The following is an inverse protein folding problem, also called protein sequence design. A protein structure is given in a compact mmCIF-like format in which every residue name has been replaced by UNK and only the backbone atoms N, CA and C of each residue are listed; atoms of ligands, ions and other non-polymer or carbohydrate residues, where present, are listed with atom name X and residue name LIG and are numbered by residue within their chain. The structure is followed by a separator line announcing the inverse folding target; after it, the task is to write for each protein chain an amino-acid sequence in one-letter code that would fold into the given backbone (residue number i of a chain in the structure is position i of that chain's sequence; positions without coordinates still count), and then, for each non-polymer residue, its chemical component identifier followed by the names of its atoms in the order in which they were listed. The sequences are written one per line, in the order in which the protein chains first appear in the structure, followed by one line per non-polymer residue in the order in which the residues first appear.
data_IF_293136865027
#
_entry.id   IF_293136865027
#
_cell.length_a   1.000
_cell.length_b   1.000
_cell.length_c   1.000
_cell.angle_alpha   90.00
_cell.angle_beta   90.00
_cell.angle_gamma   90.00
#
_symmetry.space_group_name_H-M   'P 1'
#
loop_
_entity.id
_entity.type
_entity.pdbx_description
1 polymer ?
#
# COMPACT_ATOMS: atom_id res chain seq x y z
N UNK A 1 11.52 -14.56 37.69
CA UNK A 1 11.20 -15.61 36.44
C UNK A 1 11.33 -14.56 34.81
N UNK A 2 12.68 -15.38 34.49
CA UNK A 2 13.03 -14.16 33.29
C UNK A 2 12.24 -14.80 31.71
N UNK A 3 11.22 -13.78 31.26
CA UNK A 3 10.46 -13.82 30.36
C UNK A 3 11.35 -14.12 29.22
N UNK A 4 10.91 -15.39 28.02
CA UNK A 4 11.96 -15.42 27.40
C UNK A 4 12.06 -14.55 26.63
N UNK A 5 13.13 -13.36 26.71
CA UNK A 5 13.09 -12.38 25.54
C UNK A 5 12.65 -12.63 24.04
N UNK A 6 11.66 -11.77 23.70
CA UNK A 6 10.89 -11.75 22.43
C UNK A 6 12.25 -11.85 20.95
N UNK A 7 11.55 -12.57 20.65
CA UNK A 7 11.94 -13.25 18.97
C UNK A 7 11.21 -12.48 18.32
N UNK A 8 11.88 -11.10 17.67
CA UNK A 8 11.19 -10.01 17.25
C UNK A 8 11.52 -10.21 15.07
N UNK A 9 12.42 -11.40 15.79
CA UNK A 9 12.91 -11.75 14.03
C UNK A 9 12.93 -13.49 13.58
N UNK A 10 12.61 -14.12 12.89
CA UNK A 10 12.18 -15.02 11.97
C UNK A 10 12.21 -15.81 10.50
N UNK A 11 12.67 -16.68 10.28
CA UNK A 11 12.96 -17.19 8.86
C UNK A 11 11.62 -17.18 7.96
N UNK A 12 10.60 -16.29 9.02
CA UNK A 12 9.34 -16.33 8.12
C UNK A 12 9.25 -14.99 7.56
N UNK A 13 9.96 -13.70 7.78
CA UNK A 13 10.01 -12.76 7.77
C UNK A 13 10.23 -12.32 6.59
N UNK A 14 10.84 -13.34 6.25
CA UNK A 14 11.56 -13.07 4.87
C UNK A 14 10.12 -13.35 3.49
N UNK A 15 9.83 -14.16 3.56
CA UNK A 15 8.55 -14.19 3.54
C UNK A 15 7.12 -13.04 3.14
N UNK A 16 7.18 -13.17 4.47
CA UNK A 16 6.35 -11.70 4.93
C UNK A 16 6.70 -10.65 3.99
N UNK A 17 8.24 -10.16 4.02
CA UNK A 17 8.62 -9.02 3.60
C UNK A 17 8.36 -8.77 1.77
N UNK A 18 9.24 -9.68 1.32
CA UNK A 18 8.35 -9.88 -0.05
C UNK A 18 7.29 -9.54 -0.31
N UNK A 19 6.37 -10.18 0.23
CA UNK A 19 4.64 -10.36 0.04
C UNK A 19 4.59 -8.43 0.43
N UNK A 20 4.73 -8.10 1.60
CA UNK A 20 4.29 -6.78 1.61
C UNK A 20 5.19 -5.75 0.68
N UNK A 21 6.39 -5.62 0.54
CA UNK A 21 6.86 -4.91 -0.28
C UNK A 21 6.53 -5.07 -1.53
N UNK A 22 6.09 -5.94 -2.19
CA UNK A 22 5.83 -6.38 -3.72
C UNK A 22 4.43 -5.40 -4.04
N UNK A 23 3.60 -5.99 -2.74
CA UNK A 23 2.50 -5.02 -2.84
C UNK A 23 2.42 -3.44 -2.86
N UNK A 24 2.83 -2.94 -1.79
CA UNK A 24 3.58 -1.69 -1.77
C UNK A 24 3.89 -1.00 -3.18
N UNK A 25 4.58 -1.88 -3.64
CA UNK A 25 6.07 -1.28 -5.03
C UNK A 25 4.75 -1.53 -6.38
N UNK A 26 3.49 -2.26 -6.32
CA UNK A 26 3.05 -2.52 -7.12
C UNK A 26 1.65 -1.28 -7.28
N UNK A 27 1.37 -1.02 -5.57
CA UNK A 27 0.08 -0.08 -5.42
C UNK A 27 1.10 1.46 -5.68
N UNK A 28 2.25 1.70 -5.90
CA UNK A 28 2.90 2.96 -6.14
C UNK A 28 3.26 3.25 -8.14
N UNK A 29 3.53 1.95 -8.54
CA UNK A 29 3.60 1.68 -10.15
C UNK A 29 2.43 1.76 -10.49
N UNK A 30 1.03 0.95 -10.02
CA UNK A 30 -0.72 0.88 -10.35
C UNK A 30 -0.53 2.88 -10.58
N UNK A 31 -0.54 3.51 -9.39
CA UNK A 31 -0.82 4.81 -9.08
C UNK A 31 -0.43 5.44 -10.42
N UNK A 32 0.78 5.81 -10.84
CA UNK A 32 1.55 6.23 -11.78
C UNK A 32 1.62 5.59 -12.88
N UNK A 33 1.39 4.34 -13.34
CA UNK A 33 0.81 3.68 -14.58
C UNK A 33 -0.41 4.28 -15.08
N UNK A 34 -1.26 4.41 -13.98
CA UNK A 34 -2.68 4.68 -14.53
C UNK A 34 -3.07 6.53 -14.90
N UNK A 35 -2.21 6.98 -13.91
CA UNK A 35 -2.06 8.32 -14.77
C UNK A 35 -1.29 8.68 -15.55
N UNK A 36 -0.92 8.21 -16.20
CA UNK A 36 0.44 8.46 -16.91
C UNK A 36 -0.32 7.89 -18.28
N UNK A 37 -0.87 6.46 -17.96
CA UNK A 37 -1.61 5.62 -19.66
C UNK A 37 -2.74 6.70 -19.43
N UNK A 38 -3.61 6.86 -18.82
CA UNK A 38 -5.06 7.15 -18.97
C UNK A 38 -5.41 8.26 -19.02
N UNK A 39 -4.45 9.28 -18.17
CA UNK A 39 -4.70 11.09 -18.31
C UNK A 39 -3.49 11.71 -18.89
N UNK A 40 -2.61 11.06 -19.10
CA UNK A 40 -1.41 11.48 -19.89
C UNK A 40 -0.64 12.71 -19.03
N UNK A 41 -0.67 12.41 -17.80
CA UNK A 41 -0.35 12.95 -16.43
C UNK A 41 1.50 12.58 -16.63
N UNK A 42 2.78 13.34 -16.60
CA UNK A 42 4.01 13.66 -16.59
C UNK A 42 4.37 12.50 -15.52
N UNK A 43 4.84 11.16 -16.26
CA UNK A 43 5.91 9.91 -15.15
C UNK A 43 6.35 10.80 -14.13
N UNK A 44 7.56 11.66 -15.09
CA UNK A 44 8.53 12.47 -14.58
C UNK A 44 7.91 13.20 -13.29
N UNK A 45 7.30 13.62 -13.05
CA UNK A 45 6.60 14.36 -12.40
C UNK A 45 5.95 13.39 -11.08
N UNK A 46 4.75 12.61 -11.47
CA UNK A 46 4.90 11.80 -10.48
C UNK A 46 5.50 11.00 -9.42
N UNK A 47 6.58 10.51 -10.27
CA UNK A 47 7.69 10.18 -9.93
C UNK A 47 8.64 10.95 -8.93
N UNK A 48 8.90 12.19 -8.93
CA UNK A 48 9.58 13.30 -8.11
C UNK A 48 8.63 14.00 -7.30
N UNK A 49 7.64 13.55 -7.37
CA UNK A 49 6.79 14.61 -6.51
C UNK A 49 5.74 13.55 -5.60
N UNK A 50 5.09 12.66 -6.08
CA UNK A 50 4.33 11.57 -5.31
C UNK A 50 4.64 10.47 -4.96
N UNK A 51 5.52 10.21 -5.43
CA UNK A 51 5.88 8.18 -4.48
C UNK A 51 6.62 8.45 -3.11
N UNK A 52 7.70 9.55 -3.22
CA UNK A 52 8.45 10.01 -2.10
C UNK A 52 7.61 9.73 -0.71
N UNK A 53 6.90 10.97 -1.00
CA UNK A 53 5.84 11.45 -0.24
C UNK A 53 5.11 10.32 0.53
N UNK A 54 4.38 9.44 -0.67
CA UNK A 54 3.53 8.05 -0.17
C UNK A 54 4.42 6.94 0.35
N UNK A 55 5.79 7.19 -0.01
CA UNK A 55 6.67 6.09 0.96
C UNK A 55 6.89 6.74 1.83
N UNK A 56 7.25 7.30 2.69
CA UNK A 56 7.49 7.91 3.54
C UNK A 56 5.99 7.22 4.63
N UNK A 57 5.17 7.47 3.93
CA UNK A 57 3.62 7.09 5.15
C UNK A 57 4.25 6.00 5.00
N UNK A 58 4.21 5.01 4.22
CA UNK A 58 4.66 3.39 4.59
C UNK A 58 5.84 2.95 5.56
N UNK A 59 7.03 3.89 5.15
CA UNK A 59 7.61 3.98 6.37
C UNK A 59 7.31 3.89 7.61
N UNK A 60 6.70 4.93 8.05
CA UNK A 60 6.53 5.37 9.43
C UNK A 60 5.23 4.64 9.75
N UNK A 61 4.40 4.41 8.79
CA UNK A 61 3.34 3.26 9.63
C UNK A 61 3.67 2.28 10.03
N UNK A 62 4.62 1.25 9.06
CA UNK A 62 5.53 0.20 9.29
C UNK A 62 6.18 -0.14 10.46
N UNK A 63 7.46 0.85 10.50
CA UNK A 63 7.93 1.56 12.16
C UNK A 63 7.25 1.49 13.16
N UNK A 64 5.89 2.41 13.28
CA UNK A 64 4.86 2.33 14.44
C UNK A 64 4.29 0.95 14.52
N UNK A 65 3.58 -0.04 13.34
CA UNK A 65 3.74 -1.25 14.09
C UNK A 65 4.38 -2.13 14.47
N UNK A 66 5.63 -1.96 13.66
CA UNK A 66 7.09 -2.86 14.54
C UNK A 66 6.84 -2.53 15.68
N UNK A 67 6.69 -1.55 16.23
CA UNK A 67 6.59 -1.15 17.71
C UNK A 67 5.64 -1.31 18.11
N UNK A 68 4.90 -1.68 17.82
CA UNK A 68 3.37 -1.80 18.26
C UNK A 68 3.42 -3.26 18.79
N UNK A 69 4.00 -4.56 17.81
CA UNK A 69 4.28 -5.70 18.13
C UNK A 69 5.33 -5.93 19.17
N UNK A 70 6.86 -4.85 19.53
CA UNK A 70 7.58 -5.01 20.30
C UNK A 70 7.03 -4.90 21.72
N UNK A 71 5.74 -3.91 21.65
CA UNK A 71 4.78 -3.60 22.81
C UNK A 71 4.03 -4.71 23.49
N UNK A 72 3.24 -5.19 22.31
CA UNK A 72 2.69 -6.02 22.47
C UNK A 72 2.73 -7.39 22.73
N UNK A 73 4.20 -8.17 22.61
CA UNK A 73 5.07 -8.62 22.96
C UNK A 73 5.40 -9.10 23.87
N UNK A 74 6.04 -7.72 24.99
CA UNK A 74 6.63 -7.33 25.79
C UNK A 74 5.31 -7.51 26.84
N UNK A 75 4.09 -6.88 26.77
CA UNK A 75 2.89 -7.32 28.04
C UNK A 75 1.78 -8.50 27.88
N UNK A 76 2.52 -9.63 27.36
CA UNK A 76 1.87 -10.47 26.45
C UNK A 76 2.62 -11.32 26.82
N UNK A 77 3.81 -11.54 26.92
CA UNK A 77 5.17 -12.19 27.58
C UNK A 77 5.13 -13.37 25.90
N UNK A 78 4.53 -13.40 25.24
CA UNK A 78 4.30 -14.40 24.13
C UNK A 78 5.52 -13.84 23.04
N UNK A 79 6.26 -14.90 22.35
CA UNK A 79 7.38 -15.01 21.37
C UNK A 79 6.65 -14.65 19.91
N UNK A 80 5.25 -15.36 19.96
CA UNK A 80 4.46 -15.35 19.15
C UNK A 80 3.95 -14.42 17.75
N UNK A 81 3.89 -12.85 18.38
CA UNK A 81 3.54 -12.04 18.06
C UNK A 81 4.24 -11.54 16.13
N UNK A 82 2.79 -11.28 16.00
CA UNK A 82 2.91 -10.71 14.30
C UNK A 82 3.27 -9.62 14.72
N UNK A 83 4.22 -8.34 13.95
CA UNK A 83 3.41 -7.39 13.14
C UNK A 83 2.81 -7.23 12.52
N UNK A 84 1.61 -5.75 12.69
CA UNK A 84 0.29 -5.94 11.51
C UNK A 84 1.28 -4.86 10.73
N UNK A 85 1.10 -5.53 9.16
CA UNK A 85 1.71 -4.78 8.08
C UNK A 85 0.75 -3.44 7.59
N UNK A 86 1.43 -2.49 6.98
CA UNK A 86 1.12 -1.72 6.57
C UNK A 86 1.40 -1.46 5.44
N UNK A 87 0.43 -0.81 4.18
CA UNK A 87 0.79 -0.07 2.73
C UNK A 87 0.13 0.77 2.16
N UNK A 88 -0.15 1.34 1.51
CA UNK A 88 -1.31 1.85 0.30
C UNK A 88 -2.21 1.42 0.12
N UNK A 89 -3.81 2.14 -0.08
CA UNK A 89 -5.06 1.41 0.27
C UNK A 89 -5.34 1.16 -1.51
N UNK A 90 -4.97 0.19 -2.27
CA UNK A 90 -5.58 -0.68 -3.58
C UNK A 90 -6.69 0.22 -4.30
N UNK A 91 -8.02 -0.08 -3.45
CA UNK A 91 -9.01 0.55 -3.98
C UNK A 91 -9.38 2.09 -3.42
N UNK A 92 -8.62 2.64 -2.56
CA UNK A 92 -8.65 4.21 -3.09
C UNK A 92 -7.89 5.03 -3.64
N UNK A 93 -6.89 3.99 -4.13
CA UNK A 93 -5.31 4.41 -4.74
C UNK A 93 -6.51 4.53 -6.38
N UNK A 94 -6.87 3.66 -6.60
CA UNK A 94 -7.47 3.59 -8.30
C UNK A 94 -8.62 4.68 -7.84
N UNK A 95 -9.31 4.74 -6.79
CA UNK A 95 -10.24 5.89 -6.38
C UNK A 95 -9.78 7.28 -6.53
N UNK A 96 -8.90 7.45 -6.10
CA UNK A 96 -8.28 8.64 -6.28
C UNK A 96 -7.65 9.37 -7.31
N UNK A 97 -7.03 8.52 -8.20
CA UNK A 97 -6.58 8.20 -9.60
C UNK A 97 -7.39 9.26 -10.65
N UNK A 98 -8.50 7.81 -10.33
CA UNK A 98 -9.67 8.20 -11.56
C UNK A 98 -10.95 9.38 -11.09
N UNK A 99 -11.18 9.20 -9.51
CA UNK A 99 -12.52 10.61 -9.34
C UNK A 99 -11.62 11.55 -8.33
N UNK A 100 -10.65 11.63 -8.37
CA UNK A 100 -9.60 13.09 -8.15
C UNK A 100 -8.39 13.54 -9.04
N UNK A 101 -7.54 12.90 -8.70
CA UNK A 101 -6.12 13.53 -8.96
C UNK A 101 -6.53 13.62 -10.72
N UNK A 102 -6.92 12.48 -11.85
CA UNK A 102 -7.20 12.50 -13.09
C UNK A 102 -8.15 13.82 -13.41
N UNK A 103 -9.23 13.67 -13.00
CA UNK A 103 -9.89 14.74 -13.43
C UNK A 103 -9.03 16.17 -13.25
N UNK A 104 -9.28 16.25 -11.96
CA UNK A 104 -8.30 17.73 -11.37
C UNK A 104 -7.20 17.63 -12.47
N UNK A 105 -6.29 17.21 -12.82
CA UNK A 105 -5.50 17.27 -14.35
C UNK A 105 -6.37 17.72 -15.33
N UNK A 106 -7.26 16.67 -15.69
CA UNK A 106 -7.70 17.24 -17.28
C UNK A 106 -8.80 18.32 -16.95
N UNK A 107 -8.99 18.90 -16.12
CA UNK A 107 -9.90 20.23 -15.95
C UNK A 107 -8.72 21.69 -15.87
N UNK A 108 -7.36 21.04 -15.04
CA UNK A 108 -6.44 22.26 -14.95
C UNK A 108 -5.96 22.32 -16.34
N UNK A 109 -5.30 21.23 -17.09
CA UNK A 109 -4.61 21.18 -18.61
C UNK A 109 -5.82 22.18 -19.52
N UNK A 110 -6.84 22.13 -19.32
CA UNK A 110 -7.71 23.36 -19.93
C UNK A 110 -7.18 25.17 -20.00
N UNK A 111 -6.85 25.39 -18.95
CA UNK A 111 -6.46 26.64 -18.74
C UNK A 111 -4.95 26.58 -18.39
N UNK A 112 -4.10 25.76 -17.89
CA UNK A 112 -3.26 25.64 -16.85
C UNK A 112 -1.89 24.87 -18.33
N UNK A 113 -0.19 25.15 -18.32
CA UNK A 113 0.37 24.61 -18.86
C UNK A 113 0.42 23.53 -18.52
N UNK A 114 0.64 22.64 -18.97
CA UNK A 114 0.69 20.77 -18.13
C UNK A 114 1.98 20.85 -17.30
N UNK A 115 3.07 21.42 -17.04
CA UNK A 115 3.80 21.88 -15.70
C UNK A 115 3.39 22.02 -14.57
N UNK A 116 2.24 23.20 -14.54
CA UNK A 116 1.71 23.59 -13.75
C UNK A 116 0.43 22.81 -13.31
N UNK A 117 -0.93 22.56 -14.60
CA UNK A 117 -1.84 22.00 -14.14
C UNK A 117 -0.90 20.37 -13.46
N UNK A 118 0.06 20.01 -13.58
CA UNK A 118 0.79 18.37 -12.87
C UNK A 118 0.68 19.16 -11.42
N UNK A 119 1.08 20.15 -10.73
CA UNK A 119 1.63 20.80 -9.60
C UNK A 119 0.18 21.02 -8.99
N UNK A 120 -0.62 22.09 -9.50
CA UNK A 120 -2.29 22.02 -9.29
C UNK A 120 -2.64 20.56 -8.75
N UNK A 121 -2.57 19.42 -9.44
CA UNK A 121 -3.34 18.27 -9.02
C UNK A 121 -2.51 17.56 -8.18
N UNK A 122 -1.00 17.84 -7.84
CA UNK A 122 -0.45 17.28 -6.48
C UNK A 122 -0.76 18.27 -5.28
N UNK A 123 -1.03 18.92 -5.02
CA UNK A 123 -1.50 20.02 -4.42
C UNK A 123 -3.14 19.61 -3.96
N UNK A 124 -4.22 19.15 -5.22
CA UNK A 124 -5.29 19.05 -4.89
C UNK A 124 -5.29 17.23 -4.05
N UNK A 125 -4.69 16.58 -4.95
CA UNK A 125 -4.08 14.77 -3.73
C UNK A 125 -3.34 15.02 -2.08
N UNK A 126 -2.37 16.23 -2.40
CA UNK A 126 -2.10 16.11 -0.78
C UNK A 126 -3.30 16.45 0.53
N UNK A 127 -3.97 17.71 -0.48
CA UNK A 127 -5.21 18.15 0.33
C UNK A 127 -5.78 16.97 1.12
N UNK A 128 -6.74 15.80 -0.16
CA UNK A 128 -7.38 15.18 -0.43
C UNK A 128 -6.66 13.70 0.81
N UNK A 129 -5.60 14.02 0.78
CA UNK A 129 -5.05 12.83 1.74
C UNK A 129 -5.35 13.18 3.05
N UNK A 130 -4.90 14.67 2.78
CA UNK A 130 -4.31 15.58 4.48
C UNK A 130 -5.40 15.48 5.48
N UNK A 131 -6.74 15.78 4.47
CA UNK A 131 -8.50 15.91 5.24
C UNK A 131 -8.60 14.28 5.33
N UNK A 132 -8.45 13.61 4.66
CA UNK A 132 -8.83 12.18 5.04
C UNK A 132 -7.97 11.52 6.27
N UNK A 133 -6.70 11.96 6.52
CA UNK A 133 -5.70 11.93 7.77
C UNK A 133 -6.18 12.23 8.78
N UNK A 134 -7.23 13.21 8.90
CA UNK A 134 -7.34 14.36 9.84
C UNK A 134 -9.00 13.24 10.28
N UNK A 135 -9.69 12.94 9.38
CA UNK A 135 -10.82 12.47 9.12
C UNK A 135 -10.58 11.00 9.84
N UNK A 136 -9.80 10.23 9.43
CA UNK A 136 -9.59 9.27 10.18
C UNK A 136 -8.83 8.72 11.25
N UNK A 137 -8.19 10.14 11.73
CA UNK A 137 -8.14 10.54 13.01
C UNK A 137 -8.71 10.96 14.07
N UNK A 138 -10.04 11.31 13.49
CA UNK A 138 -11.31 11.21 14.41
C UNK A 138 -12.01 9.90 14.42
N UNK A 139 -11.96 9.28 13.84
CA UNK A 139 -12.54 8.41 13.57
C UNK A 139 -11.86 7.61 14.61
N UNK A 140 -10.59 7.37 14.89
CA UNK A 140 -9.51 6.32 15.70
C UNK A 140 -10.12 6.20 17.27
N UNK A 141 -10.81 7.61 17.33
CA UNK A 141 -11.23 7.52 18.62
C UNK A 141 -12.38 6.62 19.49
N UNK A 142 -12.85 6.40 18.29
CA UNK A 142 -14.59 5.54 18.10
C UNK A 142 -14.19 3.94 17.61
N UNK A 143 -13.23 3.68 16.82
CA UNK A 143 -12.82 2.47 16.42
C UNK A 143 -13.25 1.31 17.09
N UNK A 144 -12.87 1.36 18.47
CA UNK A 144 -12.86 0.12 19.87
C UNK A 144 -14.41 0.50 19.75
N UNK A 145 -14.93 1.10 20.03
CA UNK A 145 -16.65 1.05 20.34
C UNK A 145 -17.52 0.25 19.01
N UNK A 146 -16.90 0.94 17.74
CA UNK A 146 -17.59 -0.05 16.22
C UNK A 146 -17.44 -1.13 16.77
N UNK A 147 -16.00 -1.80 16.63
CA UNK A 147 -15.12 -3.13 16.79
C UNK A 147 -16.13 -3.82 17.85
N UNK A 148 -16.94 -3.54 18.69
CA UNK A 148 -17.33 -3.83 19.76
C UNK A 148 -19.29 -4.47 19.81
N UNK A 149 -19.45 -3.22 19.15
CA UNK A 149 -20.64 -3.26 18.19
C UNK A 149 -21.11 -4.15 17.15
N UNK A 150 -19.76 -3.85 15.98
CA UNK A 150 -20.32 -4.62 14.96
C UNK A 150 -20.51 -6.29 14.82
N UNK A 151 -21.21 -7.40 14.77
CA UNK A 151 -20.65 -8.83 14.79
C UNK A 151 -19.77 -8.84 14.24
N UNK A 152 -18.54 -9.62 14.34
CA UNK A 152 -17.12 -10.03 14.08
C UNK A 152 -17.89 -10.58 12.74
N UNK A 153 -18.73 -11.62 12.80
CA UNK A 153 -19.54 -12.18 11.18
C UNK A 153 -19.43 -11.18 10.19
N UNK A 154 -19.91 -9.82 10.46
CA UNK A 154 -20.26 -8.72 9.50
C UNK A 154 -19.15 -8.28 9.18
N UNK A 155 -17.86 -7.93 10.28
CA UNK A 155 -16.69 -7.38 9.94
C UNK A 155 -15.82 -8.33 8.87
N UNK A 156 -15.97 -9.80 9.09
CA UNK A 156 -14.95 -10.42 8.39
C UNK A 156 -16.25 -10.98 6.87
N UNK A 157 -17.42 -10.84 6.80
CA UNK A 157 -17.84 -10.84 5.34
C UNK A 157 -17.42 -9.51 4.58
N UNK A 158 -17.42 -8.51 4.94
CA UNK A 158 -17.02 -7.46 4.24
C UNK A 158 -15.55 -7.86 3.87
N UNK A 159 -14.53 -8.51 4.20
CA UNK A 159 -13.55 -8.56 4.00
C UNK A 159 -13.23 -9.39 2.70
N UNK A 160 -14.09 -10.28 2.91
CA UNK A 160 -14.52 -11.58 1.98
C UNK A 160 -14.71 -11.43 0.81
N UNK A 161 -15.81 -10.25 0.47
CA UNK A 161 -16.52 -9.36 -0.90
C UNK A 161 -15.09 -8.99 -1.28
N UNK A 162 -14.40 -8.08 0.00
CA UNK A 162 -13.06 -7.25 -1.20
C UNK A 162 -12.13 -8.41 -1.91
N UNK A 163 -11.46 -9.38 -0.61
CA UNK A 163 -10.86 -10.28 -1.18
C UNK A 163 -11.40 -10.91 -2.71
N UNK A 164 -12.37 -11.26 -2.82
CA UNK A 164 -12.84 -11.93 -3.92
C UNK A 164 -13.02 -10.80 -5.35
N UNK A 165 -13.72 -10.25 -5.10
CA UNK A 165 -14.26 -9.31 -6.42
C UNK A 165 -12.76 -8.32 -6.33
N UNK A 166 -12.28 -7.41 -5.52
CA UNK A 166 -11.20 -6.72 -5.48
C UNK A 166 -9.96 -6.94 -5.98
N UNK A 167 -9.45 -7.27 -5.35
CA UNK A 167 -7.83 -8.11 -5.22
C UNK A 167 -8.01 -9.45 -5.92
N UNK A 168 -8.79 -10.23 -5.68
CA UNK A 168 -8.44 -11.76 -6.48
C UNK A 168 -9.33 -11.20 -7.98
N UNK A 169 -9.95 -10.95 -8.26
CA UNK A 169 -10.73 -10.77 -9.63
C UNK A 169 -10.19 -9.62 -10.81
N UNK A 170 -9.82 -8.63 -10.20
CA UNK A 170 -8.86 -7.50 -11.28
C UNK A 170 -7.56 -8.27 -11.43
N UNK A 171 -6.57 -8.23 -10.64
CA UNK A 171 -5.20 -9.21 -11.15
C UNK A 171 -5.95 -10.40 -11.93
N UNK A 172 -6.51 -11.18 -11.98
CA UNK A 172 -7.10 -12.40 -12.49
C UNK A 172 -7.20 -11.87 -14.05
N UNK A 173 -8.03 -10.61 -14.09
CA UNK A 173 -7.69 -10.52 -15.64
C UNK A 173 -6.55 -9.50 -16.41
N UNK A 174 -5.72 -9.20 -15.30
CA UNK A 174 -4.17 -8.65 -15.70
C UNK A 174 -3.49 -10.30 -16.11
N UNK A 175 -3.61 -11.47 -15.45
CA UNK A 175 -2.95 -12.64 -15.66
C UNK A 175 -3.37 -12.77 -16.39
N UNK A 176 -4.82 -13.14 -17.23
CA UNK A 176 -5.03 -13.51 -18.44
C UNK A 176 -4.85 -12.46 -19.57
N UNK A 177 -4.88 -11.30 -19.39
CA UNK A 177 -4.06 -10.39 -20.50
C UNK A 177 -2.62 -11.37 -21.10
N UNK A 178 -1.89 -11.57 -19.89
CA UNK A 178 -0.69 -12.43 -20.21
C UNK A 178 -0.46 -13.92 -20.04
N UNK A 179 -1.38 -14.35 -20.26
CA UNK A 179 -1.13 -15.40 -19.53
C UNK A 179 0.06 -16.86 -19.49
N UNK A 180 0.61 -16.79 -20.07
CA UNK A 180 2.03 -17.36 -20.33
C UNK A 180 2.52 -16.76 -19.07
N UNK A 181 2.91 -15.45 -18.80
CA UNK A 181 3.80 -14.66 -17.60
C UNK A 181 2.84 -15.00 -16.43
N UNK A 182 1.45 -14.61 -16.41
CA UNK A 182 0.90 -14.43 -15.12
C UNK A 182 0.28 -15.75 -14.85
N UNK A 183 -0.02 -17.17 -14.96
CA UNK A 183 0.00 -18.40 -15.27
C UNK A 183 0.66 -19.28 -14.87
N UNK A 184 2.08 -19.08 -15.14
CA UNK A 184 3.43 -19.39 -14.51
C UNK A 184 3.20 -18.68 -12.94
N UNK A 185 3.73 -17.58 -13.05
CA UNK A 185 3.45 -16.77 -11.73
C UNK A 185 2.72 -17.24 -10.84
N UNK A 186 1.54 -17.45 -11.01
CA UNK A 186 0.61 -17.92 -10.14
C UNK A 186 0.53 -19.34 -9.81
N UNK A 187 0.97 -19.99 -10.46
CA UNK A 187 1.29 -21.50 -10.37
C UNK A 187 2.91 -21.15 -9.23
N UNK A 188 3.52 -20.39 -9.49
CA UNK A 188 4.84 -20.47 -8.34
C UNK A 188 3.55 -19.77 -7.15
N UNK A 189 2.87 -19.17 -6.98
CA UNK A 189 2.42 -18.67 -5.97
C UNK A 189 1.55 -19.41 -4.78
N UNK A 190 0.74 -19.92 -6.27
CA UNK A 190 -0.30 -21.05 -5.21
C UNK A 190 0.68 -22.53 -4.53
N UNK A 191 1.61 -23.03 -5.46
CA UNK A 191 2.39 -24.04 -4.91
C UNK A 191 2.83 -23.87 -3.64
N UNK A 192 3.65 -22.14 -3.63
CA UNK A 192 4.25 -22.30 -2.11
C UNK A 192 3.70 -21.43 -1.22
N UNK A 193 2.69 -20.93 -1.58
CA UNK A 193 1.69 -20.39 -0.40
C UNK A 193 0.41 -21.35 -0.17
N UNK A 194 0.58 -21.57 -1.39
CA UNK A 194 -1.19 -22.61 -0.77
C UNK A 194 -0.43 -24.02 -0.23
N UNK A 195 -0.02 -25.00 -1.71
CA UNK A 195 0.86 -26.32 -0.95
C UNK A 195 2.27 -26.40 -0.41
N UNK A 196 2.26 -25.33 0.18
CA UNK A 196 3.30 -24.91 1.06
C UNK A 196 4.90 -25.73 1.03
N UNK A 197 5.20 -25.82 -0.60
CA UNK A 197 6.25 -26.17 -0.75
C UNK A 197 7.42 -25.56 -0.82
N UNK A 198 8.40 -26.08 -0.78
CA UNK A 198 9.65 -25.20 -0.73
C UNK A 198 10.81 -24.69 -1.87
N UNK A 199 10.72 -23.96 -2.69
CA UNK A 199 11.49 -23.76 -3.86
C UNK A 199 12.91 -23.58 -3.53
N UNK A 200 13.35 -24.81 -4.65
CA UNK A 200 14.85 -24.91 -4.64
C UNK A 200 15.60 -23.64 -3.78
N UNK A 201 16.56 -23.99 -2.81
CA UNK A 201 17.51 -22.91 -2.31
C UNK A 201 16.76 -22.25 -1.26
N UNK A 202 15.73 -22.47 -1.36
CA UNK A 202 14.39 -21.97 -0.24
C UNK A 202 14.36 -20.53 -0.26
N UNK A 203 14.04 -19.91 -1.79
CA UNK A 203 13.68 -18.71 -2.01
C UNK A 203 11.87 -18.43 -1.64
N UNK A 204 12.02 -17.07 -1.15
CA UNK A 204 10.95 -17.19 -1.08
C UNK A 204 9.61 -17.31 -1.60
N UNK A 205 8.39 -17.99 -1.75
CA UNK A 205 7.35 -18.02 -2.58
C UNK A 205 7.15 -16.26 -3.64
N UNK A 206 7.07 -15.64 -3.17
CA UNK A 206 6.48 -14.39 -3.84
C UNK A 206 7.61 -13.57 -4.37
N UNK A 207 9.05 -14.22 -4.09
CA UNK A 207 10.47 -13.54 -4.96
C UNK A 207 10.58 -14.41 -6.26
N UNK A 208 10.30 -16.18 -6.10
CA UNK A 208 10.37 -16.85 -7.00
C UNK A 208 9.78 -16.62 -7.77
N UNK A 209 7.84 -16.52 -7.81
CA UNK A 209 7.16 -16.24 -8.64
C UNK A 209 7.55 -14.62 -9.22
N UNK A 210 7.88 -13.83 -8.81
CA UNK A 210 8.51 -12.46 -9.64
C UNK A 210 9.44 -13.03 -10.53
N UNK A 211 10.81 -13.50 -10.05
CA UNK A 211 11.76 -14.01 -10.63
C UNK A 211 11.57 -14.59 -12.01
N UNK A 212 10.57 -15.88 -11.57
CA UNK A 212 9.97 -16.63 -13.06
C UNK A 212 8.88 -15.73 -13.90
N UNK A 213 8.28 -14.64 -13.34
CA UNK A 213 7.35 -13.82 -14.21
C UNK A 213 8.42 -12.83 -14.90
N UNK A 214 9.66 -12.13 -14.93
CA UNK A 214 10.33 -11.68 -15.06
C UNK A 214 11.23 -11.99 -15.76
N UNK A 215 11.20 -13.46 -15.80
CA UNK A 215 12.20 -13.97 -16.82
C UNK A 215 11.41 -14.22 -18.06
N UNK A 216 10.13 -15.21 -17.94
CA UNK A 216 9.07 -15.61 -19.00
C UNK A 216 8.92 -13.78 -19.66
N UNK A 217 8.57 -13.16 -19.01
CA UNK A 217 8.46 -11.75 -20.12
C UNK A 217 9.25 -10.82 -20.66
N UNK A 218 10.73 -10.75 -20.48
CA UNK A 218 11.89 -10.46 -20.79
C UNK A 218 11.62 -11.42 -21.99
N UNK A 219 11.86 -12.40 -21.76
CA UNK A 219 11.90 -13.74 -22.82
C UNK A 219 11.18 -12.94 -24.23
N UNK A 220 9.66 -13.35 -23.61
CA UNK A 220 8.32 -12.77 -24.70
C UNK A 220 8.50 -11.45 -25.60
N UNK A 221 9.19 -10.40 -24.56
CA UNK A 221 9.49 -9.66 -25.13
C UNK A 221 10.97 -9.45 -26.53
N UNK A 222 11.92 -9.90 -26.28
CA UNK A 222 12.90 -10.28 -26.87
C UNK A 222 12.77 -10.77 -27.74
N UNK A 223 11.54 -11.63 -28.33
CA UNK A 223 11.21 -12.08 -29.14
C UNK A 223 10.21 -12.16 -29.86
N UNK A 224 9.56 -10.49 -29.55
CA UNK A 224 8.44 -10.34 -30.13
C UNK A 224 7.24 -10.81 -29.61
N UNK A 225 7.21 -11.57 -28.86
CA UNK A 225 5.81 -12.34 -29.11
C UNK A 225 4.95 -11.65 -27.64
N UNK A 226 4.73 -10.54 -27.22
CA UNK A 226 3.94 -10.01 -26.59
C UNK A 226 3.28 -9.55 -27.37
N UNK A 227 2.97 -8.83 -29.07
CA UNK A 227 1.99 -8.39 -28.98
C UNK A 227 1.26 -7.02 -29.14
N UNK A 228 2.04 -6.16 -28.37
CA UNK A 228 1.84 -4.90 -28.17
C UNK A 228 2.93 -4.35 -27.79
N UNK A 229 3.05 -2.84 -28.30
CA UNK A 229 4.54 -1.95 -27.97
C UNK A 229 4.33 -1.58 -26.56
N UNK A 230 5.51 -2.16 -25.78
CA UNK A 230 5.66 -1.27 -24.30
C UNK A 230 5.85 0.11 -24.85
N UNK A 231 4.81 0.98 -23.92
CA UNK A 231 5.03 2.13 -23.96
C UNK A 231 6.18 2.71 -22.82
N UNK A 232 6.43 3.89 -23.23
CA UNK A 232 7.70 4.46 -22.36
C UNK A 232 8.67 3.73 -21.23
N UNK A 233 9.70 3.43 -21.72
CA UNK A 233 11.07 3.29 -21.27
C UNK A 233 10.88 4.85 -20.29
N UNK A 234 11.56 4.70 -18.95
CA UNK A 234 11.86 6.04 -18.49
C UNK A 234 12.81 6.05 -18.92
N UNK A 235 13.05 7.38 -19.67
CA UNK A 235 14.17 7.84 -20.67
C UNK A 235 15.31 7.74 -19.88
N UNK A 236 15.38 8.17 -18.61
CA UNK A 236 16.19 8.52 -17.52
C UNK A 236 15.90 7.79 -15.90
N UNK A 237 16.11 6.61 -15.99
CA UNK A 237 16.10 5.98 -14.38
C UNK A 237 16.98 6.55 -13.12
N UNK A 238 18.27 7.46 -13.94
CA UNK A 238 19.33 7.60 -13.15
C UNK A 238 18.16 9.23 -12.01
N UNK A 239 17.72 9.85 -12.65
CA UNK A 239 16.95 10.82 -12.35
C UNK A 239 16.03 10.56 -11.21
N UNK A 240 15.36 9.36 -11.18
CA UNK A 240 14.19 8.64 -10.23
C UNK A 240 15.32 8.25 -8.92
N UNK A 241 16.40 8.02 -8.54
CA UNK A 241 17.00 7.32 -7.75
C UNK A 241 17.25 8.23 -6.50
N UNK A 242 17.07 10.02 -7.11
CA UNK A 242 16.93 10.53 -5.97
C UNK A 242 15.87 11.45 -6.00
N UNK A 243 14.79 11.69 -5.89
CA UNK A 243 14.02 12.61 -6.57
C UNK A 243 13.76 13.18 -5.45
N UNK A 244 14.46 14.93 -5.92
CA UNK A 244 14.19 16.12 -4.72
C UNK A 244 12.85 17.16 -4.79
N UNK A 245 11.97 16.74 -5.92
CA UNK A 245 10.89 17.20 -6.66
C UNK A 245 10.02 17.95 -5.10
N UNK A 246 9.55 16.34 -4.52
CA UNK A 246 8.45 16.78 -3.14
C UNK A 246 9.08 17.40 -2.10
N UNK A 247 10.29 17.97 -1.99
CA UNK A 247 10.60 18.65 -1.50
C UNK A 247 10.49 20.12 -1.46
N UNK A 248 9.31 20.28 -2.49
CA UNK A 248 8.52 21.67 -2.70
C UNK A 248 7.12 21.57 -1.57
N UNK A 249 6.55 20.35 -1.54
CA UNK A 249 6.20 20.11 -0.22
C UNK A 249 6.00 21.38 0.95
N UNK A 250 7.09 21.67 1.41
CA UNK A 250 7.40 22.29 2.57
C UNK A 250 7.48 23.57 2.47
N UNK A 251 6.95 24.12 0.95
CA UNK A 251 6.46 25.18 1.08
C UNK A 251 5.29 25.29 1.24
N UNK A 252 4.51 24.68 1.50
CA UNK A 252 3.30 24.99 1.73
C UNK A 252 2.32 25.41 0.94
N UNK A 253 2.51 25.46 -0.43
CA UNK A 253 1.44 26.11 -1.35
C UNK A 253 0.20 25.06 -1.74
N UNK A 254 0.19 24.36 -1.67
CA UNK A 254 -1.00 22.75 -1.34
C UNK A 254 -1.81 23.71 -0.32
N UNK A 255 -1.41 24.21 0.02
CA UNK A 255 -2.72 24.90 1.10
C UNK A 255 -3.68 26.11 0.29
N UNK A 256 -3.13 26.52 -0.39
CA UNK A 256 -3.91 27.70 -1.77
C UNK A 256 -5.06 26.41 -2.67
N UNK A 257 -4.35 25.53 -2.21
CA UNK A 257 -5.53 24.78 -3.06
C UNK A 257 -6.42 23.39 -2.14
N UNK A 258 -6.97 23.80 -0.89
CA UNK A 258 -7.39 23.44 0.19
C UNK A 258 -9.08 23.77 0.13
N UNK A 259 -9.42 24.95 -0.74
CA UNK A 259 -10.66 25.35 -1.09
C UNK A 259 -11.25 24.23 -2.43
N UNK A 260 -10.34 24.62 -3.26
CA UNK A 260 -10.46 23.74 -4.28
C UNK A 260 -10.81 21.76 -4.44
N UNK A 261 -9.87 21.48 -3.67
CA UNK A 261 -10.07 19.95 -3.08
C UNK A 261 -11.30 20.07 -2.10
N UNK A 262 -12.43 20.81 -1.81
CA UNK A 262 -13.99 20.72 -1.05
C UNK A 262 -14.41 19.74 -2.12
N UNK A 263 -14.40 19.97 -3.18
CA UNK A 263 -15.22 19.66 -3.99
C UNK A 263 -14.98 17.96 -4.51
N UNK A 264 -13.91 17.55 -3.80
CA UNK A 264 -13.64 16.10 -3.87
C UNK A 264 -14.08 15.40 -2.42
N UNK A 265 -13.88 16.21 -1.73
CA UNK A 265 -14.65 15.71 -0.48
C UNK A 265 -16.10 14.49 -0.23
N UNK A 266 -16.64 14.78 -0.50
CA UNK A 266 -18.06 13.67 -0.95
C UNK A 266 -17.17 12.48 -1.55
N UNK A 267 -16.34 12.18 -2.55
CA UNK A 267 -15.50 11.16 -2.79
C UNK A 267 -14.39 10.61 -1.86
N UNK A 268 -13.53 11.48 -1.17
CA UNK A 268 -12.66 10.92 -0.52
C UNK A 268 -13.05 10.74 0.69
N UNK A 269 -13.59 11.26 1.74
CA UNK A 269 -14.50 10.64 2.62
C UNK A 269 -15.12 9.21 2.68
N UNK A 270 -15.70 8.84 1.77
CA UNK A 270 -15.93 7.44 1.41
C UNK A 270 -15.01 6.61 1.65
N UNK A 271 -13.61 6.92 0.82
CA UNK A 271 -12.83 6.40 1.06
C UNK A 271 -11.94 6.04 1.82
N UNK A 272 -12.13 7.33 2.98
CA UNK A 272 -11.27 7.33 4.19
C UNK A 272 -12.15 6.36 5.03
N UNK A 273 -13.14 6.41 5.47
CA UNK A 273 -14.14 5.78 5.89
C UNK A 273 -13.78 4.33 5.59
N UNK A 274 -13.37 4.07 4.31
CA UNK A 274 -13.59 2.58 3.89
C UNK A 274 -12.16 1.93 4.72
N UNK A 275 -11.08 2.62 4.49
CA UNK A 275 -10.00 2.01 5.17
C UNK A 275 -10.06 2.10 6.50
N UNK A 276 -10.58 3.14 7.25
CA UNK A 276 -11.10 2.74 8.90
C UNK A 276 -11.64 2.07 9.44
N UNK A 277 -12.46 1.82 8.39
CA UNK A 277 -13.56 0.30 8.15
C UNK A 277 -12.60 -1.24 8.45
N UNK A 278 -11.49 -1.06 7.00
CA UNK A 278 -10.48 -2.28 7.04
C UNK A 278 -9.64 -2.32 7.93
N UNK A 279 -9.16 -1.12 8.83
CA UNK A 279 -8.30 -0.99 9.88
C UNK A 279 -8.94 -1.97 10.89
N UNK A 280 -10.21 -1.54 11.17
CA UNK A 280 -11.14 -2.84 12.27
C UNK A 280 -11.05 -3.59 12.12
N UNK A 281 -11.43 -4.19 10.43
CA UNK A 281 -11.40 -5.64 9.92
C UNK A 281 -9.84 -6.00 10.45
N UNK A 282 -8.82 -5.74 9.90
CA UNK A 282 -7.78 -6.09 10.28
C UNK A 282 -7.02 -6.41 11.68
N UNK A 283 -7.76 -5.60 12.61
CA UNK A 283 -7.31 -5.91 14.40
C UNK A 283 -8.85 -7.07 14.46
N UNK A 284 -10.11 -7.55 13.70
CA UNK A 284 -10.21 -8.77 13.86
C UNK A 284 -9.58 -9.60 13.85
N UNK A 285 -9.12 -9.81 12.51
CA UNK A 285 -8.53 -10.57 11.93
C UNK A 285 -7.29 -10.90 12.88
N UNK A 286 -6.15 -10.11 13.20
CA UNK A 286 -5.28 -10.12 14.22
C UNK A 286 -5.52 -10.99 15.55
N UNK A 287 -6.43 -10.25 16.03
CA UNK A 287 -7.41 -11.07 17.55
C UNK A 287 -7.85 -12.63 17.02
N UNK A 288 -8.11 -13.13 15.58
CA UNK A 288 -8.53 -14.57 15.15
C UNK A 288 -7.34 -15.36 15.58
N UNK A 289 -5.45 -15.10 15.19
CA UNK A 289 -4.98 -15.70 15.58
C UNK A 289 -4.22 -15.46 16.67
N UNK A 290 -5.12 -14.54 17.92
CA UNK A 290 -4.52 -14.42 19.44
C UNK A 290 -3.48 -13.71 19.18
N UNK A 291 -3.49 -12.47 18.59
CA UNK A 291 -2.53 -11.32 18.49
C UNK A 291 -3.86 -9.63 18.34
N UNK A 292 -4.14 -9.65 19.99
CA UNK A 292 -4.86 -8.52 20.06
C UNK A 292 -4.06 -7.55 20.36
N UNK A 293 -4.63 -6.57 19.30
CA UNK A 293 -4.03 -5.05 19.42
C UNK A 293 -5.16 -4.09 19.74
N UNK A 294 -5.21 -3.22 20.02
CA UNK A 294 -5.70 -2.09 20.29
C UNK A 294 -6.23 -1.05 18.74
N UNK A 295 -7.43 -1.30 19.13
CA UNK A 295 -8.24 -0.67 17.43
C UNK A 295 -8.07 0.58 17.55
N UNK A 296 -8.26 1.64 18.51
CA UNK A 296 -8.06 2.79 17.99
C UNK A 296 -6.46 3.61 17.96
N UNK A 297 -5.59 2.57 18.64
CA UNK A 297 -4.27 2.45 18.35
C UNK A 297 -4.35 2.46 16.90
N UNK A 298 -4.43 0.99 16.37
CA UNK A 298 -4.01 0.89 14.53
C UNK A 298 -4.61 1.47 14.27
N UNK A 299 -5.75 2.32 13.98
CA UNK A 299 -6.64 3.11 12.70
C UNK A 299 -5.80 4.51 13.52
N UNK A 300 -5.46 5.35 14.25
CA UNK A 300 -4.22 5.93 14.60
C UNK A 300 -3.28 6.13 13.83
N UNK A 301 -2.63 5.01 14.20
CA UNK A 301 -1.26 4.52 13.55
C UNK A 301 -1.57 5.26 12.13
N UNK A 302 -2.22 4.42 11.42
CA UNK A 302 -3.10 4.17 9.70
C UNK A 302 -2.95 6.21 9.50
N UNK A 303 -3.96 6.97 10.41
CA UNK A 303 -4.30 7.74 10.01
C UNK A 303 -3.35 8.95 10.26
N UNK A 304 -2.29 8.65 11.19
CA UNK A 304 -0.83 9.22 11.11
C UNK A 304 -0.10 9.04 10.05
N UNK A 305 -0.31 8.14 9.72
CA UNK A 305 0.99 7.53 8.51
C UNK A 305 0.73 8.17 7.21
N UNK A 306 -1.12 8.30 7.17
CA UNK A 306 -1.66 9.33 5.99
C UNK A 306 -1.09 10.53 6.09
N UNK A 307 -1.26 11.25 7.55
CA UNK A 307 -0.87 12.86 7.81
C UNK A 307 0.61 13.16 7.57
N UNK A 308 1.10 11.92 7.61
CA UNK A 308 2.70 12.16 7.72
C UNK A 308 2.94 12.25 6.01
N UNK A 309 2.37 11.34 5.40
CA UNK A 309 2.70 10.78 4.06
C UNK A 309 2.12 12.53 3.57
N UNK A 310 0.44 13.44 3.60
CA UNK A 310 0.27 14.33 2.97
C UNK A 310 1.50 15.42 3.27
N UNK A 311 2.08 15.41 4.35
CA UNK A 311 3.11 16.32 4.82
C UNK A 311 4.19 16.02 3.96
N UNK A 312 4.30 15.06 3.64
CA UNK A 312 5.85 14.70 2.64
C UNK A 312 5.13 14.68 0.99
N UNK A 313 4.18 15.33 0.65
CA UNK A 313 3.86 15.50 -0.85
C UNK A 313 3.00 13.99 -1.66
N UNK A 314 3.05 12.98 -0.42
CA UNK A 314 2.24 12.09 -1.21
C UNK A 314 0.40 11.90 -1.55
N UNK A 315 0.07 11.85 -2.07
CA UNK A 315 -1.31 11.54 -2.55
C UNK A 315 -2.21 10.27 -2.42
N UNK A 316 -2.15 9.02 -2.03
CA UNK A 316 -2.34 7.84 -1.49
C UNK A 316 -2.67 7.85 0.33
N UNK A 317 -3.39 7.53 0.06
CA UNK A 317 -3.79 6.89 1.62
C UNK A 317 -3.05 5.31 2.19
N UNK A 318 -2.72 5.35 3.63
CA UNK A 318 -2.17 4.59 3.72
C UNK A 318 -3.06 3.68 4.47
N UNK A 319 -2.78 2.39 4.82
CA UNK A 319 -3.97 1.34 5.25
C UNK A 319 -3.20 0.42 6.16
N UNK A 320 -3.85 -0.10 7.10
CA UNK A 320 -3.04 -1.84 7.47
C UNK A 320 -3.42 -2.88 6.60
N UNK A 321 -2.88 -4.29 6.12
CA UNK A 321 -3.52 -4.74 5.37
C UNK A 321 -3.76 -5.89 6.12
N UNK A 322 -5.00 -6.35 4.96
CA UNK A 322 -5.62 -7.38 5.47
C UNK A 322 -4.49 -8.89 5.21
N UNK A 323 -4.77 -9.91 6.22
CA UNK A 323 -4.10 -11.31 5.87
C UNK A 323 -3.48 -11.11 7.03
N UNK A 324 -3.11 -10.46 8.47
CA UNK A 324 -2.48 -11.13 9.44
C UNK A 324 -2.12 -12.68 9.66
N UNK A 325 -3.45 -13.46 9.11
CA UNK A 325 -3.54 -14.36 9.61
C UNK A 325 -2.31 -14.88 8.47
N UNK A 326 -1.99 -14.81 7.18
CA UNK A 326 -1.60 -15.14 6.75
C UNK A 326 -0.15 -14.93 6.63
N UNK A 327 -0.02 -13.80 7.18
CA UNK A 327 1.53 -13.24 7.48
C UNK A 327 2.13 -14.72 8.61
N UNK A 328 0.96 -14.36 9.64
CA UNK A 328 1.50 -15.36 10.76
C UNK A 328 1.70 -17.01 10.47
N UNK A 329 0.62 -17.09 9.53
CA UNK A 329 1.06 -18.44 9.51
C UNK A 329 2.43 -18.93 8.36
N UNK A 330 2.67 -18.22 7.71
CA UNK A 330 4.09 -17.96 7.00
C UNK A 330 5.54 -17.75 8.15
N UNK A 331 5.17 -17.58 9.47
CA UNK A 331 6.11 -17.76 10.12
C UNK A 331 6.40 -15.92 10.52
N UNK A 332 5.97 -15.00 9.91
CA UNK A 332 6.41 -13.78 10.05
C UNK A 332 6.31 -12.89 11.75
N UNK A 333 7.31 -12.41 12.21
CA UNK A 333 7.58 -11.91 13.59
C UNK A 333 6.94 -10.01 13.31
N UNK A 334 8.29 -9.24 13.76
CA UNK A 334 8.14 -7.82 13.34
C UNK A 334 9.33 -7.72 12.30
N UNK A 335 10.22 -8.32 12.13
CA UNK A 335 11.33 -7.72 11.32
C UNK A 335 11.01 -7.63 9.79
N UNK A 336 9.94 -8.43 9.11
CA UNK A 336 9.43 -7.87 8.03
C UNK A 336 8.76 -6.56 7.72
N UNK A 337 8.09 -6.12 8.53
CA UNK A 337 7.72 -4.53 8.62
C UNK A 337 8.71 -3.48 9.16
N UNK A 338 10.01 -3.85 9.55
CA UNK A 338 10.79 -3.07 9.56
C UNK A 338 11.60 -2.71 8.48
N UNK A 339 12.27 -4.35 7.75
CA UNK A 339 12.55 -4.36 6.78
C UNK A 339 11.37 -3.80 5.43
N UNK A 340 10.36 -3.79 5.32
CA UNK A 340 9.69 -2.92 4.32
C UNK A 340 9.53 -1.41 4.59
N UNK A 341 9.53 -1.03 5.56
CA UNK A 341 9.70 0.15 6.41
C UNK A 341 10.80 1.02 5.45
N UNK A 342 12.03 0.18 5.69
CA UNK A 342 13.25 0.60 5.28
C UNK A 342 13.45 0.60 3.65
N UNK A 343 13.31 -0.40 2.93
CA UNK A 343 13.29 -0.71 2.11
C UNK A 343 12.42 0.21 0.86
N UNK A 344 10.93 0.54 1.61
CA UNK A 344 9.92 1.55 0.54
C UNK A 344 10.54 2.58 0.68
N UNK A 345 10.62 3.26 2.05
CA UNK A 345 11.09 4.53 2.50
C UNK A 345 12.53 4.71 1.89
N UNK A 346 13.08 4.00 1.37
CA UNK A 346 14.61 4.16 0.55
C UNK A 346 14.40 4.59 -1.21
N UNK A 347 13.59 3.12 -1.62
CA UNK A 347 13.52 3.05 -2.83
C UNK A 347 12.14 4.25 -3.21
N UNK A 348 11.14 4.57 -2.46
CA UNK A 348 10.59 5.43 -2.98
C UNK A 348 10.85 7.31 -2.56
#
# INVERSE_FOLDING_TARGET
MSYPRYRWAAPGDVNAFFGLMLDNIADLLLTVSLLAVVFEFPTTFALQHMVPGTAVGVFVGDLLFFWMALALARRTGRNSITAMPLGLDTPSTIGMVFFVLGPAFVEAKQTMPVEQAAVYTWHIGICAIFISGLFKFACSFGSNWVRRCVPRAGLLGSLAAVALVLISFLPLLEILHFPIVGLASLAVILTTLVARVRLPGRVPGALGALLVGAILFYTMRSFNLLGFEAHASIENPAQALLPTGWLQVFRFEWLGALDDSLKYLPLVIPFALATVVGGIDCTESAAAVGDEFDTNRVVAVEAFATLIAALCGGVIQTTPYIGHPAYKAMGGRAAYTLATALFVGTAG
#
